data_IF_706250494842
#
_entry.id   IF_706250494842
#
_cell.length_a   1.000
_cell.length_b   1.000
_cell.length_c   1.000
_cell.angle_alpha   90.00
_cell.angle_beta   90.00
_cell.angle_gamma   90.00
#
_symmetry.space_group_name_H-M   'P 1'
#
loop_
_entity.id
_entity.type
_entity.pdbx_description
1 polymer ?
2 non-polymer ?
3 non-polymer ?
4 water ?
#
# COMPACT_ATOMS: atom_id res chain seq x y z
N UNK A 2 -16.60 9.93 -7.54
CA UNK A 2 -15.33 10.65 -7.22
C UNK A 2 -14.82 10.29 -5.82
N UNK A 3 -13.52 10.42 -5.57
CA UNK A 3 -12.99 10.17 -4.23
C UNK A 3 -12.43 11.45 -3.63
N UNK A 4 -12.96 11.84 -2.47
CA UNK A 4 -12.77 13.18 -1.98
C UNK A 4 -11.41 13.26 -1.32
N UNK A 5 -10.84 14.45 -1.34
CA UNK A 5 -9.66 14.70 -0.54
C UNK A 5 -9.87 14.16 0.87
N UNK A 6 -11.02 14.41 1.48
CA UNK A 6 -11.12 14.07 2.90
C UNK A 6 -11.27 12.57 3.12
N UNK A 7 -11.89 11.90 2.16
CA UNK A 7 -11.80 10.44 2.10
C UNK A 7 -10.34 9.96 2.05
N UNK A 8 -9.51 10.61 1.25
CA UNK A 8 -8.12 10.23 1.24
C UNK A 8 -7.48 10.47 2.60
N UNK A 9 -7.86 11.57 3.25
CA UNK A 9 -7.33 11.81 4.58
C UNK A 9 -7.86 10.71 5.47
N UNK A 10 -9.09 10.27 5.21
CA UNK A 10 -9.67 9.25 6.07
C UNK A 10 -9.01 7.88 5.93
N UNK A 11 -8.68 7.53 4.69
CA UNK A 11 -7.77 6.44 4.38
C UNK A 11 -6.54 6.43 5.26
N UNK A 12 -5.76 7.51 5.20
CA UNK A 12 -4.49 7.49 5.90
C UNK A 12 -4.73 7.33 7.39
N UNK A 13 -5.82 7.92 7.87
CA UNK A 13 -6.21 7.78 9.26
C UNK A 13 -6.45 6.32 9.63
N UNK A 14 -7.21 5.63 8.79
CA UNK A 14 -7.53 4.23 9.02
C UNK A 14 -6.31 3.33 8.89
N UNK A 15 -5.40 3.66 7.97
CA UNK A 15 -4.08 3.04 7.92
C UNK A 15 -3.30 3.18 9.21
N UNK A 16 -3.24 4.39 9.75
CA UNK A 16 -2.75 4.56 11.10
C UNK A 16 -3.35 3.53 12.05
N UNK A 17 -4.66 3.33 11.99
CA UNK A 17 -5.26 2.40 12.93
C UNK A 17 -4.83 0.97 12.67
N UNK A 18 -5.06 0.50 11.45
CA UNK A 18 -4.72 -0.87 11.10
C UNK A 18 -3.25 -1.18 11.38
N UNK A 19 -2.35 -0.25 11.10
CA UNK A 19 -0.95 -0.53 11.37
C UNK A 19 -0.62 -0.55 12.85
N UNK A 20 -1.43 0.15 13.63
CA UNK A 20 -1.35 0.04 15.07
C UNK A 20 -1.86 -1.32 15.53
N UNK A 21 -3.12 -1.62 15.22
CA UNK A 21 -3.73 -2.89 15.60
C UNK A 21 -2.97 -4.15 15.15
N UNK A 22 -2.40 -4.13 13.94
CA UNK A 22 -1.87 -5.35 13.34
C UNK A 22 -0.35 -5.34 13.37
N UNK A 23 0.23 -4.43 14.15
CA UNK A 23 1.65 -4.49 14.40
C UNK A 23 2.15 -5.91 14.69
N UNK A 24 1.61 -6.50 15.76
CA UNK A 24 2.04 -7.80 16.25
C UNK A 24 1.96 -8.85 15.14
N UNK A 25 0.82 -8.84 14.48
CA UNK A 25 0.54 -9.82 13.48
C UNK A 25 1.50 -9.67 12.32
N UNK A 26 1.67 -8.45 11.82
CA UNK A 26 2.63 -8.22 10.75
C UNK A 26 4.05 -8.54 11.18
N UNK A 27 4.38 -8.32 12.45
CA UNK A 27 5.71 -8.67 12.91
C UNK A 27 5.82 -10.20 13.04
N UNK A 28 4.70 -10.85 13.34
CA UNK A 28 4.65 -12.29 13.30
C UNK A 28 5.09 -12.78 11.93
N UNK A 29 4.37 -12.34 10.90
CA UNK A 29 4.65 -12.76 9.55
C UNK A 29 6.13 -12.59 9.24
N UNK A 30 6.74 -11.54 9.77
CA UNK A 30 8.09 -11.13 9.37
C UNK A 30 9.16 -11.84 10.20
N UNK A 31 8.73 -12.51 11.27
CA UNK A 31 9.59 -13.36 12.08
C UNK A 31 9.84 -14.64 11.28
N UNK A 32 8.74 -15.34 10.99
CA UNK A 32 8.73 -16.48 10.10
C UNK A 32 9.65 -16.38 8.91
N UNK A 33 9.64 -15.24 8.22
CA UNK A 33 10.44 -15.10 7.01
C UNK A 33 11.24 -13.81 6.92
N UNK A 34 11.63 -13.24 8.04
CA UNK A 34 12.51 -12.09 7.99
C UNK A 34 13.01 -11.78 9.38
N UNK A 35 13.33 -10.52 9.62
CA UNK A 35 13.93 -10.15 10.89
C UNK A 35 12.92 -9.69 11.94
N UNK A 36 11.64 -10.00 11.78
CA UNK A 36 10.67 -9.68 12.81
C UNK A 36 10.60 -8.17 13.08
N UNK A 37 10.52 -7.36 12.03
CA UNK A 37 10.42 -5.94 12.28
C UNK A 37 9.33 -5.20 11.51
N UNK A 38 8.58 -5.86 10.62
CA UNK A 38 7.71 -5.16 9.68
C UNK A 38 6.57 -4.42 10.36
N UNK A 39 6.05 -4.99 11.44
CA UNK A 39 4.91 -4.38 12.09
C UNK A 39 5.40 -3.19 12.88
N UNK A 40 6.55 -3.34 13.53
CA UNK A 40 7.20 -2.20 14.15
C UNK A 40 7.44 -1.09 13.14
N UNK A 41 7.95 -1.46 11.97
CA UNK A 41 8.34 -0.49 10.97
C UNK A 41 7.13 0.28 10.46
N UNK A 42 6.03 -0.42 10.22
CA UNK A 42 4.87 0.15 9.56
C UNK A 42 4.11 1.01 10.55
N UNK A 43 4.22 0.69 11.83
CA UNK A 43 3.43 1.37 12.83
C UNK A 43 4.08 2.70 13.14
N UNK A 44 5.40 2.65 13.27
CA UNK A 44 6.26 3.81 13.39
C UNK A 44 5.96 4.79 12.28
N UNK A 45 5.94 4.30 11.05
CA UNK A 45 5.75 5.16 9.90
C UNK A 45 4.36 5.77 9.87
N UNK A 46 3.33 4.97 10.06
CA UNK A 46 2.01 5.51 9.82
C UNK A 46 1.54 6.27 11.03
N UNK A 47 2.10 5.95 12.18
CA UNK A 47 1.70 6.70 13.34
C UNK A 47 2.26 8.12 13.16
N UNK A 48 3.47 8.22 12.61
CA UNK A 48 3.95 9.53 12.19
C UNK A 48 3.10 10.14 11.10
N UNK A 49 2.63 9.33 10.16
CA UNK A 49 1.92 9.89 9.02
C UNK A 49 0.72 10.64 9.58
N UNK A 50 0.14 10.04 10.61
CA UNK A 50 -1.20 10.37 11.03
C UNK A 50 -1.13 11.57 11.99
N UNK A 51 -0.04 11.63 12.75
CA UNK A 51 0.21 12.76 13.62
C UNK A 51 0.33 14.02 12.79
N UNK A 52 0.66 13.86 11.51
CA UNK A 52 0.91 15.01 10.65
C UNK A 52 -0.33 15.51 9.94
N UNK A 53 -1.38 14.70 9.96
CA UNK A 53 -2.56 14.99 9.18
C UNK A 53 -3.20 16.30 9.60
N UNK A 54 -3.32 16.56 10.90
CA UNK A 54 -3.95 17.80 11.38
C UNK A 54 -3.39 19.08 10.72
N UNK A 55 -2.07 19.19 10.62
CA UNK A 55 -1.41 20.27 9.88
C UNK A 55 -1.66 20.26 8.38
N UNK A 56 -1.65 19.09 7.75
CA UNK A 56 -1.68 19.07 6.29
C UNK A 56 -3.01 18.72 5.66
N UNK A 57 -4.03 18.50 6.47
CA UNK A 57 -5.27 17.92 5.97
C UNK A 57 -6.07 18.80 5.01
N UNK A 58 -5.73 20.08 4.94
CA UNK A 58 -6.51 21.00 4.12
C UNK A 58 -5.81 21.34 2.81
N UNK A 59 -4.54 20.96 2.70
CA UNK A 59 -3.81 21.13 1.44
C UNK A 59 -4.38 20.17 0.41
N UNK A 60 -3.86 20.16 -0.81
CA UNK A 60 -4.47 19.34 -1.84
C UNK A 60 -3.93 17.90 -1.81
N UNK A 61 -4.55 17.04 -2.62
CA UNK A 61 -4.31 15.62 -2.51
C UNK A 61 -2.85 15.29 -2.79
N UNK A 62 -2.30 15.86 -3.85
CA UNK A 62 -0.89 15.74 -4.14
C UNK A 62 -0.03 16.12 -2.96
N UNK A 63 -0.36 17.21 -2.28
CA UNK A 63 0.44 17.61 -1.12
C UNK A 63 0.38 16.58 0.01
N UNK A 64 -0.79 16.01 0.25
CA UNK A 64 -0.93 15.06 1.34
C UNK A 64 -0.21 13.72 1.06
N UNK A 65 -0.42 13.19 -0.15
CA UNK A 65 0.29 11.99 -0.56
C UNK A 65 1.80 12.19 -0.57
N UNK A 66 2.27 13.27 -1.18
CA UNK A 66 3.71 13.46 -1.24
C UNK A 66 4.26 13.56 0.17
N UNK A 67 3.56 14.29 1.02
CA UNK A 67 4.07 14.49 2.35
C UNK A 67 4.05 13.21 3.18
N UNK A 68 2.95 12.48 3.07
CA UNK A 68 2.88 11.10 3.52
C UNK A 68 4.03 10.21 3.00
N UNK A 69 4.19 10.17 1.68
CA UNK A 69 5.36 9.58 1.07
C UNK A 69 6.64 9.82 1.86
N UNK A 70 7.00 11.08 2.05
CA UNK A 70 8.26 11.40 2.71
C UNK A 70 8.31 11.03 4.16
N UNK A 71 7.18 11.15 4.85
CA UNK A 71 7.16 10.64 6.21
C UNK A 71 7.56 9.17 6.22
N UNK A 72 6.90 8.38 5.38
CA UNK A 72 7.15 6.94 5.31
C UNK A 72 8.61 6.67 4.95
N UNK A 73 9.03 7.27 3.84
CA UNK A 73 10.43 7.33 3.44
C UNK A 73 11.42 7.60 4.57
N UNK A 74 11.10 8.52 5.45
CA UNK A 74 12.06 8.88 6.48
C UNK A 74 11.84 8.03 7.72
N UNK A 75 10.66 7.43 7.84
CA UNK A 75 10.22 6.92 9.14
C UNK A 75 10.03 5.40 9.26
N UNK A 76 9.61 4.72 8.18
CA UNK A 76 9.40 3.27 8.22
C UNK A 76 10.70 2.47 8.35
N UNK A 77 11.68 2.76 7.50
CA UNK A 77 12.93 2.04 7.58
C UNK A 77 12.88 0.64 6.99
N UNK A 78 14.01 -0.06 7.05
CA UNK A 78 14.14 -1.36 6.42
C UNK A 78 13.82 -1.24 4.95
N UNK A 79 13.39 -2.33 4.34
CA UNK A 79 13.25 -2.39 2.90
C UNK A 79 11.93 -1.82 2.41
N UNK A 80 10.88 -1.90 3.23
CA UNK A 80 9.53 -1.50 2.81
C UNK A 80 9.38 0.02 2.79
N UNK A 81 10.02 0.68 3.75
CA UNK A 81 9.90 2.12 3.92
C UNK A 81 10.12 2.89 2.63
N UNK A 82 11.28 2.70 2.01
CA UNK A 82 11.60 3.37 0.75
C UNK A 82 10.58 2.99 -0.32
N UNK A 83 10.08 1.76 -0.26
CA UNK A 83 9.12 1.33 -1.27
C UNK A 83 7.72 1.92 -1.08
N UNK A 84 7.21 1.93 0.14
CA UNK A 84 5.92 2.59 0.37
C UNK A 84 5.99 4.10 0.14
N UNK A 85 7.08 4.70 0.63
CA UNK A 85 7.43 6.07 0.33
C UNK A 85 7.35 6.39 -1.15
N UNK A 86 8.07 5.61 -1.93
CA UNK A 86 8.15 5.87 -3.35
C UNK A 86 6.75 5.74 -3.88
N UNK A 87 6.00 4.79 -3.33
CA UNK A 87 4.71 4.57 -3.91
C UNK A 87 3.94 5.89 -3.79
N UNK A 88 3.98 6.49 -2.61
CA UNK A 88 3.08 7.59 -2.33
C UNK A 88 3.59 8.83 -3.05
N UNK A 89 4.90 9.04 -3.00
CA UNK A 89 5.49 10.14 -3.75
C UNK A 89 5.13 10.07 -5.22
N UNK A 90 5.31 8.92 -5.84
CA UNK A 90 4.95 8.78 -7.24
C UNK A 90 3.45 8.84 -7.47
N UNK A 91 2.69 8.46 -6.45
CA UNK A 91 1.24 8.62 -6.53
C UNK A 91 0.91 10.12 -6.48
N UNK A 92 1.57 10.85 -5.59
CA UNK A 92 1.45 12.30 -5.54
C UNK A 92 1.52 12.99 -6.92
N UNK A 93 2.66 12.93 -7.59
CA UNK A 93 2.77 13.41 -8.97
C UNK A 93 1.98 12.49 -9.91
N UNK A 94 1.11 13.03 -10.76
CA UNK A 94 -0.01 12.23 -11.31
C UNK A 94 -1.30 12.82 -10.77
N UNK A 95 -1.15 13.44 -9.60
CA UNK A 95 -2.18 14.23 -8.96
C UNK A 95 -1.75 15.70 -9.02
N UNK A 96 -1.92 16.28 -10.21
CA UNK A 96 -2.13 17.72 -10.36
C UNK A 96 -3.04 18.21 -9.23
N UNK A 97 -2.41 18.77 -8.18
CA UNK A 97 -3.07 19.65 -7.20
C UNK A 97 -4.59 19.51 -7.19
N UNK A 98 -5.07 18.27 -7.23
CA UNK A 98 -6.50 18.04 -7.31
C UNK A 98 -7.13 18.15 -5.91
N UNK A 99 -8.39 17.75 -5.79
CA UNK A 99 -9.17 18.00 -4.58
C UNK A 99 -10.17 16.85 -4.45
N UNK A 100 -10.53 16.27 -5.59
CA UNK A 100 -11.10 14.94 -5.60
C UNK A 100 -10.40 14.10 -6.67
N UNK A 101 -10.86 12.86 -6.89
CA UNK A 101 -10.24 11.98 -7.87
C UNK A 101 -11.24 11.11 -8.61
N UNK A 102 -11.11 11.02 -9.93
CA UNK A 102 -11.89 10.05 -10.70
C UNK A 102 -11.33 8.64 -10.49
N UNK A 103 -12.15 7.63 -10.74
CA UNK A 103 -11.64 6.29 -10.89
C UNK A 103 -10.40 6.30 -11.78
N UNK A 104 -10.51 6.93 -12.95
CA UNK A 104 -9.39 6.96 -13.88
C UNK A 104 -8.15 7.61 -13.30
N UNK A 105 -8.31 8.60 -12.44
CA UNK A 105 -7.11 9.23 -11.89
C UNK A 105 -6.51 8.42 -10.75
N UNK A 106 -7.35 7.64 -10.09
CA UNK A 106 -6.91 6.72 -9.05
C UNK A 106 -6.13 5.58 -9.68
N UNK A 107 -6.72 4.96 -10.70
CA UNK A 107 -5.98 4.01 -11.52
C UNK A 107 -4.59 4.53 -11.88
N UNK A 108 -4.54 5.63 -12.61
CA UNK A 108 -3.25 6.20 -13.01
C UNK A 108 -2.33 6.40 -11.83
N UNK A 109 -2.90 6.76 -10.68
CA UNK A 109 -2.04 7.10 -9.56
C UNK A 109 -1.53 5.82 -8.92
N UNK A 110 -2.35 4.79 -8.96
CA UNK A 110 -1.89 3.50 -8.49
C UNK A 110 -0.86 2.94 -9.48
N UNK A 111 -1.16 3.10 -10.76
CA UNK A 111 -0.29 2.65 -11.83
C UNK A 111 1.09 3.24 -11.66
N UNK A 112 1.17 4.53 -11.36
CA UNK A 112 2.48 5.17 -11.27
C UNK A 112 3.16 4.83 -9.96
N UNK A 113 2.37 4.71 -8.90
CA UNK A 113 2.90 4.29 -7.63
C UNK A 113 3.52 2.90 -7.74
N UNK A 114 2.77 1.96 -8.31
CA UNK A 114 3.29 0.63 -8.57
C UNK A 114 4.54 0.60 -9.44
N UNK A 115 4.52 1.30 -10.57
CA UNK A 115 5.74 1.46 -11.38
C UNK A 115 6.92 1.94 -10.55
N UNK A 116 6.65 2.85 -9.62
CA UNK A 116 7.74 3.38 -8.84
C UNK A 116 8.32 2.29 -7.98
N UNK A 117 7.46 1.50 -7.32
CA UNK A 117 7.98 0.47 -6.42
C UNK A 117 8.63 -0.64 -7.23
N UNK A 118 8.05 -0.97 -8.37
CA UNK A 118 8.63 -2.03 -9.17
C UNK A 118 9.98 -1.60 -9.74
N UNK A 119 10.07 -0.36 -10.19
CA UNK A 119 11.31 0.08 -10.79
C UNK A 119 12.36 0.28 -9.70
N UNK A 120 11.91 0.62 -8.49
CA UNK A 120 12.85 0.81 -7.40
C UNK A 120 13.44 -0.50 -6.91
N UNK A 121 12.59 -1.45 -6.55
CA UNK A 121 13.06 -2.67 -5.91
C UNK A 121 13.13 -3.86 -6.84
N UNK A 122 12.66 -3.70 -8.08
CA UNK A 122 12.90 -4.68 -9.14
C UNK A 122 12.22 -6.03 -8.96
N UNK A 123 11.17 -6.12 -8.16
CA UNK A 123 10.51 -7.40 -7.97
C UNK A 123 9.70 -7.73 -9.21
N UNK A 124 9.66 -9.01 -9.57
CA UNK A 124 8.76 -9.48 -10.61
C UNK A 124 7.57 -10.20 -9.99
N UNK A 125 6.46 -10.27 -10.72
CA UNK A 125 5.33 -11.07 -10.25
C UNK A 125 5.84 -12.45 -9.87
N UNK A 126 5.42 -12.92 -8.70
CA UNK A 126 5.79 -14.24 -8.21
C UNK A 126 7.01 -14.24 -7.32
N UNK A 127 7.72 -13.12 -7.23
CA UNK A 127 8.82 -13.02 -6.29
C UNK A 127 8.47 -13.01 -4.79
N UNK A 128 7.20 -12.81 -4.43
CA UNK A 128 6.78 -12.79 -3.02
C UNK A 128 7.03 -11.46 -2.29
N UNK A 129 6.56 -10.36 -2.85
CA UNK A 129 6.72 -9.06 -2.22
C UNK A 129 5.41 -8.30 -2.32
N UNK A 130 5.40 -7.10 -1.76
CA UNK A 130 4.27 -6.19 -1.94
C UNK A 130 3.79 -6.06 -3.36
N UNK A 131 4.70 -6.14 -4.32
CA UNK A 131 4.35 -6.07 -5.75
C UNK A 131 3.37 -7.11 -6.23
N UNK A 132 3.30 -8.23 -5.52
CA UNK A 132 2.37 -9.29 -5.85
C UNK A 132 0.96 -8.92 -5.45
N UNK A 133 0.86 -7.90 -4.61
CA UNK A 133 -0.42 -7.24 -4.37
C UNK A 133 -0.62 -6.02 -5.24
N UNK A 134 0.41 -5.20 -5.40
CA UNK A 134 0.29 -3.97 -6.18
C UNK A 134 -0.18 -4.24 -7.61
N UNK A 135 0.41 -5.24 -8.25
CA UNK A 135 0.11 -5.51 -9.64
C UNK A 135 -1.35 -5.87 -9.91
N UNK A 136 -1.90 -6.86 -9.22
CA UNK A 136 -3.33 -7.17 -9.39
C UNK A 136 -4.28 -6.04 -8.92
N UNK A 137 -3.91 -5.32 -7.87
CA UNK A 137 -4.70 -4.17 -7.45
C UNK A 137 -4.72 -3.15 -8.58
N UNK A 138 -3.54 -2.77 -9.06
CA UNK A 138 -3.50 -1.89 -10.23
C UNK A 138 -4.36 -2.41 -11.36
N UNK A 139 -4.37 -3.72 -11.58
CA UNK A 139 -5.04 -4.29 -12.74
C UNK A 139 -6.54 -4.26 -12.57
N UNK A 140 -6.98 -4.46 -11.33
CA UNK A 140 -8.38 -4.33 -10.93
C UNK A 140 -8.86 -2.92 -11.23
N UNK A 141 -8.08 -1.93 -10.82
CA UNK A 141 -8.52 -0.55 -10.96
C UNK A 141 -8.63 -0.27 -12.45
N UNK A 142 -7.71 -0.85 -13.22
CA UNK A 142 -7.72 -0.65 -14.65
C UNK A 142 -9.02 -1.17 -15.27
N UNK A 143 -9.46 -2.36 -14.86
CA UNK A 143 -10.66 -2.89 -15.48
C UNK A 143 -11.91 -2.24 -14.89
N UNK A 144 -11.81 -1.80 -13.64
CA UNK A 144 -12.95 -1.16 -13.02
C UNK A 144 -13.16 0.16 -13.73
N UNK A 145 -12.06 0.81 -14.06
CA UNK A 145 -12.08 2.03 -14.86
C UNK A 145 -12.61 1.82 -16.27
N UNK A 146 -12.25 0.70 -16.91
CA UNK A 146 -12.78 0.35 -18.22
C UNK A 146 -14.29 0.33 -18.14
N UNK A 147 -14.82 -0.26 -17.06
CA UNK A 147 -16.27 -0.41 -16.91
C UNK A 147 -16.95 0.81 -16.28
N UNK A 148 -16.23 1.92 -16.12
CA UNK A 148 -16.78 3.07 -15.39
C UNK A 148 -17.63 2.71 -14.17
N UNK A 149 -17.13 1.86 -13.28
CA UNK A 149 -17.78 1.61 -11.99
C UNK A 149 -17.61 2.86 -11.12
N UNK A 150 -18.37 2.97 -10.04
CA UNK A 150 -18.12 4.07 -9.13
C UNK A 150 -16.86 3.80 -8.31
N UNK A 151 -16.23 4.86 -7.81
CA UNK A 151 -15.05 4.72 -6.98
C UNK A 151 -15.22 3.70 -5.84
N UNK A 152 -16.28 3.83 -5.05
CA UNK A 152 -16.50 2.91 -3.93
C UNK A 152 -16.56 1.45 -4.36
N UNK A 153 -17.15 1.15 -5.51
CA UNK A 153 -17.28 -0.26 -5.84
C UNK A 153 -16.00 -0.80 -6.48
N UNK A 154 -15.38 -0.01 -7.34
CA UNK A 154 -14.01 -0.24 -7.75
C UNK A 154 -13.09 -0.47 -6.55
N UNK A 155 -13.17 0.38 -5.53
CA UNK A 155 -12.23 0.28 -4.42
C UNK A 155 -12.48 -0.98 -3.59
N UNK A 156 -13.74 -1.39 -3.52
CA UNK A 156 -14.11 -2.61 -2.82
C UNK A 156 -13.69 -3.85 -3.60
N UNK A 157 -13.66 -3.73 -4.92
CA UNK A 157 -13.22 -4.82 -5.77
C UNK A 157 -11.70 -4.94 -5.66
N UNK A 158 -11.01 -3.83 -5.84
CA UNK A 158 -9.59 -3.75 -5.59
C UNK A 158 -9.21 -4.32 -4.24
N UNK A 159 -10.09 -4.12 -3.26
CA UNK A 159 -9.81 -4.55 -1.91
C UNK A 159 -9.83 -6.08 -1.78
N UNK A 160 -10.82 -6.75 -2.35
CA UNK A 160 -10.81 -8.20 -2.18
C UNK A 160 -9.79 -8.92 -3.06
N UNK A 161 -9.48 -8.35 -4.22
CA UNK A 161 -8.31 -8.79 -4.95
C UNK A 161 -7.02 -8.64 -4.14
N UNK A 162 -6.85 -7.52 -3.46
CA UNK A 162 -5.77 -7.40 -2.50
C UNK A 162 -5.71 -8.56 -1.50
N UNK A 163 -6.86 -8.99 -0.98
CA UNK A 163 -6.88 -10.11 -0.05
C UNK A 163 -6.39 -11.39 -0.72
N UNK A 164 -6.98 -11.75 -1.86
CA UNK A 164 -6.55 -12.93 -2.61
C UNK A 164 -5.07 -12.87 -2.94
N UNK A 165 -4.61 -11.69 -3.32
CA UNK A 165 -3.27 -11.61 -3.88
C UNK A 165 -2.29 -11.80 -2.74
N UNK A 166 -2.67 -11.32 -1.56
CA UNK A 166 -1.82 -11.44 -0.38
C UNK A 166 -1.75 -12.91 0.01
N UNK A 167 -2.92 -13.55 0.06
CA UNK A 167 -3.05 -14.99 0.30
C UNK A 167 -2.17 -15.79 -0.66
N UNK A 168 -2.23 -15.44 -1.94
CA UNK A 168 -1.44 -16.12 -2.94
C UNK A 168 0.06 -16.00 -2.72
N UNK A 169 0.52 -15.10 -1.88
CA UNK A 169 1.95 -15.08 -1.64
C UNK A 169 2.39 -16.16 -0.66
N UNK A 170 1.47 -16.79 0.06
CA UNK A 170 1.98 -17.70 1.05
C UNK A 170 2.81 -18.78 0.34
N UNK A 171 2.38 -19.12 -0.86
CA UNK A 171 2.89 -20.25 -1.61
C UNK A 171 4.11 -19.91 -2.47
N UNK A 172 4.33 -18.63 -2.73
CA UNK A 172 5.44 -18.22 -3.58
C UNK A 172 6.72 -18.34 -2.77
N UNK A 173 7.83 -18.59 -3.45
CA UNK A 173 9.12 -18.61 -2.79
C UNK A 173 9.72 -17.23 -2.96
N UNK A 174 10.31 -16.71 -1.90
CA UNK A 174 10.82 -15.35 -1.94
C UNK A 174 12.06 -15.30 -2.82
N UNK A 175 12.03 -14.45 -3.84
CA UNK A 175 13.22 -14.13 -4.60
C UNK A 175 13.82 -12.78 -4.23
N UNK A 176 13.18 -12.06 -3.31
CA UNK A 176 13.59 -10.68 -3.06
C UNK A 176 13.57 -10.41 -1.58
N UNK A 177 14.50 -9.56 -1.15
CA UNK A 177 14.59 -9.09 0.21
C UNK A 177 14.98 -10.19 1.17
N UNK A 178 14.98 -9.87 2.46
CA UNK A 178 15.42 -10.77 3.51
C UNK A 178 14.75 -12.14 3.51
N UNK A 179 13.55 -12.22 2.94
CA UNK A 179 12.79 -13.46 2.97
C UNK A 179 13.44 -14.48 2.03
N UNK A 180 14.09 -13.95 0.99
CA UNK A 180 14.77 -14.80 0.03
C UNK A 180 15.92 -15.54 0.72
N UNK A 181 16.43 -14.96 1.80
CA UNK A 181 17.53 -15.57 2.56
C UNK A 181 17.11 -16.93 3.09
N UNK A 182 15.81 -17.13 3.24
CA UNK A 182 15.31 -18.41 3.74
C UNK A 182 15.13 -19.44 2.63
N UNK A 183 15.34 -19.03 1.38
CA UNK A 183 15.02 -19.88 0.24
C UNK A 183 13.71 -20.64 0.37
N UNK A 184 13.77 -21.96 0.24
CA UNK A 184 12.58 -22.79 0.15
C UNK A 184 11.74 -22.71 1.41
N UNK A 185 12.32 -22.19 2.49
CA UNK A 185 11.61 -22.12 3.77
C UNK A 185 10.65 -20.93 3.83
N UNK A 186 10.72 -20.08 2.82
CA UNK A 186 9.77 -18.99 2.68
C UNK A 186 8.43 -19.43 2.11
N UNK A 187 8.39 -20.60 1.49
CA UNK A 187 7.14 -21.18 1.01
C UNK A 187 6.36 -21.61 2.23
N UNK A 188 5.07 -21.29 2.24
CA UNK A 188 4.20 -21.67 3.33
C UNK A 188 3.93 -20.49 4.24
N UNK A 189 4.50 -19.33 3.93
CA UNK A 189 4.33 -18.14 4.76
C UNK A 189 3.94 -16.90 3.96
N UNK A 190 2.88 -16.23 4.41
CA UNK A 190 2.41 -14.99 3.81
C UNK A 190 3.44 -13.87 3.90
N UNK A 191 3.66 -13.16 2.80
CA UNK A 191 4.52 -11.97 2.84
C UNK A 191 3.92 -10.82 3.67
N UNK A 192 4.71 -10.27 4.59
CA UNK A 192 4.36 -9.05 5.35
C UNK A 192 4.04 -7.83 4.47
N UNK A 193 4.98 -7.41 3.63
CA UNK A 193 4.77 -6.25 2.78
C UNK A 193 3.47 -6.40 2.02
N UNK A 194 3.27 -7.57 1.45
CA UNK A 194 2.04 -7.79 0.69
C UNK A 194 0.82 -7.68 1.60
N UNK A 195 0.97 -8.05 2.88
CA UNK A 195 -0.16 -7.95 3.79
C UNK A 195 -0.48 -6.49 4.11
N UNK A 196 0.55 -5.70 4.28
CA UNK A 196 0.41 -4.27 4.38
C UNK A 196 -0.34 -3.60 3.23
N UNK A 197 0.01 -3.94 1.98
CA UNK A 197 -0.72 -3.39 0.86
C UNK A 197 -2.16 -3.82 1.00
N UNK A 198 -2.37 -5.05 1.44
CA UNK A 198 -3.74 -5.55 1.55
C UNK A 198 -4.46 -4.69 2.59
N UNK A 199 -3.80 -4.43 3.72
CA UNK A 199 -4.35 -3.55 4.75
C UNK A 199 -4.67 -2.15 4.23
N UNK A 200 -3.72 -1.51 3.57
CA UNK A 200 -3.99 -0.23 2.93
C UNK A 200 -5.21 -0.25 2.01
N UNK A 201 -5.40 -1.31 1.23
CA UNK A 201 -6.51 -1.31 0.30
C UNK A 201 -7.85 -1.55 0.99
N UNK A 202 -7.82 -2.30 2.07
CA UNK A 202 -9.02 -2.50 2.87
C UNK A 202 -9.46 -1.18 3.52
N UNK A 203 -8.50 -0.41 4.04
CA UNK A 203 -8.81 0.89 4.62
C UNK A 203 -9.25 1.89 3.56
N UNK A 204 -8.65 1.79 2.37
CA UNK A 204 -9.12 2.59 1.26
C UNK A 204 -10.56 2.28 0.91
N UNK A 205 -10.90 1.01 0.81
CA UNK A 205 -12.29 0.63 0.51
C UNK A 205 -13.24 1.25 1.55
N UNK A 206 -12.88 1.09 2.82
CA UNK A 206 -13.65 1.62 3.93
C UNK A 206 -13.74 3.15 3.83
N UNK A 207 -12.62 3.84 3.89
CA UNK A 207 -12.64 5.29 3.72
C UNK A 207 -13.63 5.74 2.66
N UNK A 208 -13.83 4.94 1.62
CA UNK A 208 -14.53 5.44 0.44
C UNK A 208 -15.98 4.95 0.46
N UNK A 209 -16.31 4.14 1.46
CA UNK A 209 -17.59 3.46 1.54
C UNK A 209 -18.75 4.45 1.61
N UNK A 210 -19.86 4.06 0.98
CA UNK A 210 -20.93 4.97 0.58
C UNK A 210 -21.52 5.77 1.75
X LIG B 1 13.11 -5.57 6.26
X LIG B 1 13.19 -5.82 7.78
X LIG B 1 14.34 -4.83 5.70
X LIG B 1 12.90 -6.86 5.57
X LIG B 1 10.43 -4.96 6.29
X LIG B 1 10.30 -6.18 7.10
X LIG B 1 9.77 -3.76 6.99
X LIG B 1 11.92 -4.56 5.94
X LIG B 1 9.81 -5.21 4.83
X LIG B 1 9.82 -6.49 4.25
X LIG B 1 8.95 -6.46 3.00
X LIG B 1 9.50 -5.73 1.93
X LIG B 1 8.75 -7.84 2.40
X LIG B 1 7.72 -8.52 3.03
X LIG B 1 8.31 -7.53 0.98
X LIG B 1 6.91 -7.49 0.86
X LIG B 1 8.70 -6.08 0.82
X LIG B 1 9.29 -5.82 -0.51
X LIG B 1 8.66 -5.45 -1.70
X LIG B 1 9.60 -5.32 -2.67
X LIG B 1 10.80 -5.60 -2.09
X LIG B 1 12.10 -5.63 -2.58
X LIG B 1 12.36 -5.44 -3.86
X LIG B 1 13.13 -5.97 -1.71
X LIG B 1 12.88 -6.28 -0.38
X LIG B 1 11.59 -6.25 0.10
X LIG B 1 10.62 -5.92 -0.76
X LIG C 1 11.66 -7.18 8.44
X LIG D 1 14.70 -4.50 8.66
#
# INVERSE_FOLDING_TARGET
>A
MSLSRTQIVNWLTRCGDIFSTESEYLTGLDREIGDADHGLNMNRGFSKVVEKLPAIADKDIGFILKNTGMTLLSSVGGASGPLFGTFFIRAAQATQARQSLTLEELYQMFRDGADGVISRGKAEPGDKTMCDVWVPVVESLRQSSEQNLSVPVALEAASSIAESAAQSTITMQARKGRASYLGERSIGHQDPGATSVMFMMQMLALAAKE
>B hetero
1 ADP PB O1B O2B O3B PA O1A O2A O3A O5' C5' C4' O4' C3' O3' C2' O2' C1' N9 C8 N7 C5 C6 N6 N1 C2 N3 C4
>C hetero
1 MG MG
>D hetero
1 MG MG
#
